data_IF_328992682752
#
_entry.id   IF_328992682752
#
_cell.length_a   1.000
_cell.length_b   1.000
_cell.length_c   1.000
_cell.angle_alpha   90.00
_cell.angle_beta   90.00
_cell.angle_gamma   90.00
#
_symmetry.space_group_name_H-M   'P 1'
#
loop_
_entity.id
_entity.type
_entity.pdbx_description
1 polymer ?
#
# COMPACT_ATOMS: atom_id res chain seq x y z
N UNK A 1 -3.83 16.92 -16.92
CA UNK A 1 -3.25 16.74 -15.86
C UNK A 1 -4.82 16.79 -14.40
N UNK A 2 -5.30 18.52 -14.72
CA UNK A 2 -6.27 18.49 -13.71
C UNK A 2 -6.85 17.12 -13.06
N UNK A 3 -7.47 16.05 -14.22
CA UNK A 3 -8.63 15.37 -14.56
C UNK A 3 -8.41 13.82 -13.49
N UNK A 4 -6.88 13.51 -13.51
CA UNK A 4 -6.12 12.57 -12.70
C UNK A 4 -5.80 12.70 -11.40
N UNK A 5 -5.27 14.26 -11.01
CA UNK A 5 -4.65 14.49 -9.80
C UNK A 5 -5.14 15.76 -9.81
N UNK A 6 -6.31 15.65 -8.72
CA UNK A 6 -7.36 17.03 -7.94
C UNK A 6 -6.74 16.56 -6.42
N UNK A 7 -6.78 17.80 -5.66
CA UNK A 7 -6.72 17.44 -4.48
C UNK A 7 -7.69 16.54 -3.55
N UNK A 8 -8.79 16.83 -4.01
CA UNK A 8 -9.98 15.98 -3.57
C UNK A 8 -10.10 14.63 -3.76
N UNK A 9 -9.21 14.08 -4.81
CA UNK A 9 -8.56 12.45 -5.24
C UNK A 9 -7.52 12.03 -4.34
N UNK A 10 -6.96 13.11 -4.29
CA UNK A 10 -5.29 12.89 -3.31
C UNK A 10 -5.65 12.61 -1.62
N UNK A 11 -6.74 13.32 -1.56
CA UNK A 11 -7.39 13.22 -0.50
C UNK A 11 -7.99 12.07 0.23
N UNK A 12 -8.87 11.64 -1.07
CA UNK A 12 -9.74 10.74 -1.18
C UNK A 12 -9.37 9.34 -0.47
N UNK A 13 -8.47 8.58 -0.59
CA UNK A 13 -8.45 7.73 0.16
C UNK A 13 -7.41 7.67 1.81
N UNK A 14 -7.21 8.86 2.35
CA UNK A 14 -7.23 8.81 3.57
C UNK A 14 -8.96 9.54 4.22
N UNK A 15 -10.15 9.99 3.42
CA UNK A 15 -11.57 9.13 3.85
C UNK A 15 -11.83 8.31 3.86
N UNK A 16 -11.29 7.23 2.80
CA UNK A 16 -11.51 5.65 2.97
C UNK A 16 -11.41 4.72 4.26
N UNK A 17 -9.83 5.73 5.06
CA UNK A 17 -9.26 5.32 6.53
C UNK A 17 -10.64 5.58 7.21
N UNK A 18 -11.32 6.30 7.51
CA UNK A 18 -12.51 6.78 8.15
C UNK A 18 -13.81 6.22 7.69
N UNK A 19 -14.26 5.80 6.67
CA UNK A 19 -15.41 5.66 6.35
C UNK A 19 -15.35 4.38 5.41
N UNK A 20 -14.71 3.20 5.86
CA UNK A 20 -14.83 2.18 4.24
C UNK A 20 -15.59 2.08 3.82
N UNK A 21 -16.78 1.62 4.83
CA UNK A 21 -17.78 1.31 3.69
C UNK A 21 -18.39 2.20 3.10
N UNK A 22 -18.58 3.22 3.19
CA UNK A 22 -19.11 4.34 2.14
C UNK A 22 -18.01 5.08 1.00
N UNK A 23 -16.46 5.12 1.65
CA UNK A 23 -15.36 5.08 0.57
C UNK A 23 -15.69 4.51 -0.51
N UNK A 24 -15.22 3.20 -0.07
CA UNK A 24 -15.83 1.73 -1.35
C UNK A 24 -16.99 2.22 -2.51
N UNK A 25 -18.43 2.11 -1.51
CA UNK A 25 -19.39 2.16 -2.31
C UNK A 25 -19.50 3.60 -2.92
N UNK A 26 -18.80 4.76 -2.65
CA UNK A 26 -18.28 5.62 -3.81
C UNK A 26 -17.70 5.28 -4.71
N UNK A 27 -16.65 5.03 -4.20
CA UNK A 27 -15.28 5.02 -5.42
C UNK A 27 -15.86 4.00 -6.55
N UNK A 28 -16.82 3.20 -6.58
CA UNK A 28 -17.84 2.15 -7.50
C UNK A 28 -18.71 2.82 -8.06
N UNK A 29 -19.40 3.46 -7.45
CA UNK A 29 -20.79 4.43 -7.89
C UNK A 29 -20.17 5.70 -8.54
N UNK A 30 -19.28 6.97 -7.83
CA UNK A 30 -19.26 8.55 -8.26
C UNK A 30 -17.93 8.13 -9.05
N UNK A 31 -17.26 7.34 -9.37
CA UNK A 31 -15.85 7.16 -10.50
C UNK A 31 -14.94 8.46 -9.62
N UNK A 32 -14.84 8.49 -8.43
CA UNK A 32 -13.70 9.25 -7.42
C UNK A 32 -12.45 8.81 -7.30
N UNK A 33 -12.30 6.84 -8.05
CA UNK A 33 -11.29 6.60 -7.96
C UNK A 33 -10.27 7.48 -9.31
N UNK A 34 -8.87 7.15 -9.08
CA UNK A 34 -7.48 7.79 -9.55
C UNK A 34 -6.82 6.25 -10.06
N UNK A 35 -6.15 6.32 -10.92
CA UNK A 35 -5.57 4.49 -11.19
C UNK A 35 -4.29 5.21 -10.87
N UNK A 36 -3.70 6.25 -11.42
CA UNK A 36 -2.07 6.87 -11.34
C UNK A 36 -1.81 7.15 -9.73
N UNK A 37 -2.81 7.20 -9.01
CA UNK A 37 -3.05 7.36 -7.57
C UNK A 37 -2.93 6.21 -6.57
N UNK A 38 -3.58 5.42 -7.42
CA UNK A 38 -3.18 4.29 -6.35
C UNK A 38 -2.09 3.25 -6.80
N UNK A 39 -1.62 3.41 -8.05
CA UNK A 39 -0.21 3.04 -8.50
C UNK A 39 0.62 3.63 -7.81
N UNK A 40 0.69 4.91 -7.28
CA UNK A 40 1.59 5.95 -6.54
C UNK A 40 1.61 4.88 -5.08
N UNK A 41 0.55 4.90 -4.52
CA UNK A 41 0.35 4.45 -3.20
C UNK A 41 0.84 3.09 -3.19
N UNK A 42 0.36 2.05 -3.96
CA UNK A 42 0.98 0.85 -4.08
C UNK A 42 3.17 0.84 -4.48
N UNK A 43 3.94 2.02 -4.65
CA UNK A 43 5.06 2.45 -4.82
C UNK A 43 5.54 2.71 -3.50
N UNK A 44 4.84 3.92 -3.19
CA UNK A 44 5.20 4.32 -1.32
C UNK A 44 4.88 2.98 -0.47
N UNK A 45 3.96 2.04 -1.01
CA UNK A 45 3.83 1.20 0.24
C UNK A 45 4.93 0.35 0.32
N UNK A 46 5.79 -0.13 -0.81
CA UNK A 46 6.71 -0.65 -1.15
C UNK A 46 8.16 -0.21 -0.81
N UNK A 47 8.00 1.34 -0.64
CA UNK A 47 9.00 2.10 -0.41
C UNK A 47 9.12 1.95 1.21
N UNK A 48 7.84 1.96 2.02
CA UNK A 48 7.78 2.06 3.20
C UNK A 48 8.21 0.36 3.59
N UNK A 49 7.78 -0.19 3.46
CA UNK A 49 7.87 -1.98 3.52
C UNK A 49 9.68 -2.21 3.37
N UNK A 50 10.25 -1.48 2.15
CA UNK A 50 11.62 -1.77 2.46
C UNK A 50 12.42 -0.98 3.29
N UNK A 51 12.04 0.37 3.52
CA UNK A 51 12.33 1.21 4.75
C UNK A 51 12.50 0.63 5.93
N UNK A 52 11.46 -0.46 6.70
CA UNK A 52 10.70 -1.18 7.39
C UNK A 52 11.84 -2.32 7.76
N UNK A 53 12.40 -2.66 6.59
CA UNK A 53 13.25 -4.07 6.77
C UNK A 53 14.40 -3.31 7.10
N UNK A 54 14.99 -2.56 6.28
CA UNK A 54 16.48 -2.11 6.72
C UNK A 54 16.68 -1.10 8.01
N UNK A 55 15.61 -0.68 8.78
CA UNK A 55 15.75 0.08 9.88
C UNK A 55 15.30 -0.43 11.07
N UNK A 56 14.46 -1.70 10.62
CA UNK A 56 13.69 -2.12 11.90
C UNK A 56 14.62 -2.48 12.62
N UNK A 57 14.58 -2.76 14.13
CA UNK A 57 15.55 -3.26 15.16
C UNK A 57 16.12 -4.66 15.02
N UNK A 58 17.50 -5.33 15.15
CA UNK A 58 17.46 -6.52 15.40
C UNK A 58 16.38 -7.59 16.81
N UNK A 59 15.85 -6.47 17.18
CA UNK A 59 15.26 -6.97 17.83
C UNK A 59 13.60 -7.84 17.43
N UNK A 60 13.27 -6.83 16.57
CA UNK A 60 11.76 -7.11 15.82
C UNK A 60 12.25 -7.65 14.11
N UNK A 61 13.60 -7.84 13.93
CA UNK A 61 13.52 -8.07 12.73
C UNK A 61 15.20 -8.84 12.67
N UNK A 62 15.48 -9.71 12.35
CA UNK A 62 16.49 -10.10 12.00
C UNK A 62 17.21 -10.33 10.62
N UNK A 63 16.52 -9.54 10.19
CA UNK A 63 17.12 -9.45 8.37
C UNK A 63 18.34 -8.33 8.12
N UNK A 64 19.58 -9.16 7.50
CA UNK A 64 20.45 -8.49 7.21
C UNK A 64 20.21 -7.39 6.40
N UNK A 65 20.94 -6.38 7.11
CA UNK A 65 20.23 -4.88 5.85
C UNK A 65 20.39 -4.69 4.52
N UNK A 66 22.14 -5.38 4.38
CA UNK A 66 22.93 -5.22 3.32
C UNK A 66 22.25 -6.33 2.29
N UNK A 67 21.52 -7.66 2.31
CA UNK A 67 20.79 -8.44 1.74
C UNK A 67 19.63 -7.82 1.16
N UNK A 68 19.16 -6.37 0.94
CA UNK A 68 17.47 -6.13 0.95
C UNK A 68 17.74 -5.28 0.24
N UNK A 69 17.60 -5.35 -1.20
CA UNK A 69 17.64 -4.94 -2.99
C UNK A 69 16.29 -3.83 -2.65
N UNK A 70 16.08 -2.65 -2.48
CA UNK A 70 14.39 -1.76 -2.33
C UNK A 70 14.33 -1.87 -3.83
N UNK A 71 15.12 -2.34 -5.18
CA UNK A 71 14.36 -2.30 -6.39
C UNK A 71 13.28 -3.85 -6.84
N UNK A 72 13.84 -4.60 -5.75
CA UNK A 72 13.82 -6.13 -5.98
C UNK A 72 12.81 -6.22 -5.49
N UNK A 73 12.33 -5.80 -4.35
CA UNK A 73 11.44 -5.61 -3.39
C UNK A 73 10.18 -4.87 -4.00
N UNK A 74 10.45 -3.60 -4.61
CA UNK A 74 9.50 -2.64 -5.82
C UNK A 74 8.82 -3.73 -6.68
N UNK A 75 9.71 -4.41 -7.57
CA UNK A 75 9.51 -5.50 -8.63
C UNK A 75 8.59 -6.04 -8.00
N UNK A 76 8.63 -7.06 -7.04
CA UNK A 76 7.96 -8.12 -6.59
C UNK A 76 6.81 -7.61 -5.88
N UNK A 77 6.77 -6.61 -4.83
CA UNK A 77 5.23 -6.06 -4.49
C UNK A 77 4.41 -5.55 -5.99
N UNK A 78 4.79 -5.15 -7.12
CA UNK A 78 3.79 -4.39 -8.17
C UNK A 78 3.90 -5.67 -8.72
N UNK A 79 4.19 -6.98 -8.55
CA UNK A 79 4.33 -8.26 -9.40
C UNK A 79 2.78 -8.55 -8.48
N UNK A 80 3.19 -8.67 -7.39
CA UNK A 80 1.61 -9.17 -6.71
C UNK A 80 0.80 -8.44 -6.46
N UNK A 81 0.83 -7.28 -6.57
CA UNK A 81 -0.19 -6.18 -6.60
C UNK A 81 -1.22 -6.51 -8.44
N UNK A 82 -0.11 -6.37 -9.06
CA UNK A 82 -0.71 -6.85 -10.56
C UNK A 82 -1.32 -8.37 -10.71
N UNK A 83 -1.15 -9.18 -10.09
CA UNK A 83 -1.20 -10.72 -10.48
C UNK A 83 -2.44 -10.57 -9.15
N UNK A 84 -2.39 -10.01 -8.46
CA UNK A 84 -3.74 -10.29 -7.61
C UNK A 84 -4.96 -9.06 -7.94
N UNK A 85 -4.80 -8.51 -8.67
CA UNK A 85 -5.55 -7.54 -9.72
C UNK A 85 -6.14 -8.22 -11.06
N UNK A 86 -5.02 -8.74 -11.36
CA UNK A 86 -5.39 -9.72 -12.71
C UNK A 86 -6.71 -10.92 -12.24
N UNK A 87 -5.81 -11.93 -11.53
CA UNK A 87 -7.00 -12.67 -10.73
C UNK A 87 -8.07 -12.28 -10.39
N UNK A 88 -8.27 -11.12 -9.86
CA UNK A 88 -10.09 -11.14 -9.32
C UNK A 88 -10.28 -10.45 -10.66
N UNK A 89 -9.86 -9.70 -11.70
CA UNK A 89 -10.71 -9.78 -13.34
C UNK A 89 -10.97 -10.38 -13.44
N UNK A 90 -10.06 -11.86 -13.74
CA UNK A 90 -10.56 -12.81 -14.30
C UNK A 90 -11.41 -13.52 -13.79
N UNK A 91 -11.47 -13.91 -12.06
CA UNK A 91 -12.92 -14.39 -11.98
C UNK A 91 -14.06 -13.75 -12.29
N UNK A 92 -13.99 -12.25 -12.29
CA UNK A 92 -15.03 -10.92 -12.58
C UNK A 92 -15.63 -11.71 -13.79
N UNK A 93 -14.39 -11.67 -14.66
CA UNK A 93 -15.15 -12.30 -16.29
C UNK A 93 -15.72 -13.18 -16.52
N UNK A 94 -15.24 -14.43 -15.56
CA UNK A 94 -16.40 -15.91 -15.50
C UNK A 94 -17.75 -15.48 -14.91
N UNK A 95 -17.78 -14.88 -13.90
CA UNK A 95 -19.15 -14.56 -12.90
C UNK A 95 -20.06 -13.04 -13.96
N UNK A 96 -20.04 -13.09 -15.01
CA UNK A 96 -20.64 -12.39 -15.65
C UNK A 96 -19.76 -10.35 -16.13
N UNK A 97 -18.74 -10.37 -15.66
CA UNK A 97 -17.67 -8.90 -15.84
C UNK A 97 -18.28 -7.87 -15.30
N UNK A 98 -19.10 -7.63 -14.17
CA UNK A 98 -19.47 -6.62 -13.45
C UNK A 98 -18.47 -5.82 -13.48
N UNK A 99 -17.07 -6.69 -12.80
CA UNK A 99 -16.16 -5.89 -12.29
C UNK A 99 -15.09 -4.85 -13.16
N UNK A 100 -14.78 -3.41 -13.45
CA UNK A 100 -14.14 -3.25 -14.16
C UNK A 100 -13.01 -3.51 -13.27
N UNK A 101 -11.96 -3.95 -14.10
CA UNK A 101 -10.12 -4.00 -13.57
C UNK A 101 -9.86 -2.42 -13.39
N UNK A 102 -10.44 -0.92 -13.73
CA UNK A 102 -9.81 -0.21 -13.31
C UNK A 102 -10.15 0.16 -11.57
N UNK A 103 -11.33 -0.04 -11.18
CA UNK A 103 -12.09 -0.34 -10.21
C UNK A 103 -11.53 -1.34 -9.13
N UNK A 104 -11.01 -2.52 -9.38
CA UNK A 104 -10.40 -3.15 -8.54
C UNK A 104 -8.58 -2.72 -8.49
N UNK A 105 -7.99 -2.43 -9.14
CA UNK A 105 -6.90 -1.67 -9.00
C UNK A 105 -6.76 -0.75 -8.17
N UNK A 106 -7.48 0.85 -8.55
CA UNK A 106 -8.21 1.26 -7.52
C UNK A 106 -8.57 0.79 -5.92
N UNK A 107 -8.99 0.00 -5.87
CA UNK A 107 -9.63 -0.62 -4.65
C UNK A 107 -8.73 -1.05 -3.71
N UNK A 108 -8.13 -1.87 -4.19
CA UNK A 108 -6.69 -2.88 -3.86
C UNK A 108 -5.66 -1.59 -3.51
N UNK A 109 -4.92 -0.64 -4.31
CA UNK A 109 -4.47 0.33 -3.87
C UNK A 109 -4.63 0.92 -2.67
N UNK A 110 -5.69 1.31 -2.63
CA UNK A 110 -6.45 2.28 -1.92
C UNK A 110 -6.17 1.83 -0.35
N UNK A 111 -6.48 0.25 -0.56
CA UNK A 111 -6.46 -0.73 0.72
C UNK A 111 -5.32 -0.64 1.20
N UNK A 112 -4.25 -0.60 0.68
CA UNK A 112 -2.47 -0.06 1.02
C UNK A 112 -1.89 0.90 1.93
N UNK A 113 -3.41 2.04 1.86
CA UNK A 113 -2.74 3.52 2.61
C UNK A 113 -2.44 3.10 4.51
N UNK A 114 -3.66 2.21 4.74
CA UNK A 114 -3.29 1.81 6.38
C UNK A 114 -2.07 1.21 7.02
N UNK A 115 -1.95 0.37 5.67
CA UNK A 115 -0.32 -0.17 6.33
C UNK A 115 0.65 0.47 6.31
N UNK A 116 0.36 1.54 5.12
CA UNK A 116 2.26 2.56 5.25
C UNK A 116 2.07 3.10 6.27
N UNK A 117 0.82 3.82 6.80
CA UNK A 117 0.80 5.03 8.34
C UNK A 117 0.92 3.76 9.26
N UNK A 118 1.15 2.72 9.35
CA UNK A 118 0.94 1.54 10.74
C UNK A 118 2.32 1.21 10.04
N UNK A 119 3.49 1.41 9.15
CA UNK A 119 4.94 0.79 8.75
C UNK A 119 5.58 2.07 9.38
N UNK A 120 5.56 2.78 9.37
CA UNK A 120 5.87 4.06 9.66
C UNK A 120 6.28 4.20 11.46
N UNK A 121 5.02 4.52 12.00
CA UNK A 121 5.16 4.52 13.59
C UNK A 121 5.98 2.96 14.06
N UNK A 122 5.63 1.91 13.53
CA UNK A 122 5.81 0.65 13.65
C UNK A 122 7.67 0.62 14.07
N UNK A 123 8.31 1.17 12.34
CA UNK A 123 9.82 1.11 12.68
C UNK A 123 10.24 2.50 13.53
N UNK A 124 10.02 3.28 13.79
CA UNK A 124 10.23 3.99 14.87
C UNK A 124 10.52 3.89 16.19
N UNK A 125 8.77 2.96 16.85
CA UNK A 125 8.97 2.39 17.83
C UNK A 125 9.84 1.27 17.88
N UNK A 126 10.24 0.63 16.68
CA UNK A 126 11.31 -0.89 17.07
C UNK A 126 13.02 -0.19 17.49
N UNK A 127 12.89 1.08 16.77
CA UNK A 127 14.30 1.99 17.10
C UNK A 127 14.04 1.89 18.77
N UNK A 128 13.34 2.73 18.87
CA UNK A 128 13.25 2.98 20.52
C UNK A 128 13.36 2.16 21.83
N UNK A 129 12.90 1.04 20.93
CA UNK A 129 12.95 -0.31 21.64
C UNK A 129 14.39 -0.56 21.90
N UNK A 130 15.31 -0.81 20.84
CA UNK A 130 16.55 -1.49 20.53
C UNK A 130 17.30 -0.44 21.17
N UNK A 131 17.60 1.01 21.61
CA UNK A 131 17.99 1.76 22.02
C UNK A 131 18.60 1.72 23.59
N UNK A 132 17.10 1.06 24.25
CA UNK A 132 17.20 0.92 25.74
C UNK A 132 18.47 -0.70 25.71
N UNK A 133 18.19 -1.53 24.92
CA UNK A 133 18.70 -2.81 24.61
C UNK A 133 20.32 -2.59 24.79
N UNK A 134 20.99 -2.18 23.81
CA UNK A 134 22.43 -1.45 23.45
C UNK A 134 22.96 -1.06 24.68
N UNK A 135 22.26 -0.46 25.67
CA UNK A 135 22.73 -0.11 26.72
C UNK A 135 23.34 -0.99 27.56
N UNK A 136 22.46 -2.24 27.54
CA UNK A 136 23.14 -3.32 28.38
C UNK A 136 23.96 -4.43 27.96
N UNK A 137 24.36 -4.29 26.37
CA UNK A 137 25.14 -5.52 25.64
C UNK A 137 26.58 -4.87 25.18
#
# INVERSE_FOLDING_TARGET
MKRWFSKEKLLYPFYILTHPADGYYELRHRERGSVPIALIITALFSFCYSMNRIHASFIVNDVDPRSVDSMNELVGIMLLFFLFCIGNWSVTCLMGGEGRFKDIVTSVGYALLPLILTFVPATLISQFGAADEEAVY
#
